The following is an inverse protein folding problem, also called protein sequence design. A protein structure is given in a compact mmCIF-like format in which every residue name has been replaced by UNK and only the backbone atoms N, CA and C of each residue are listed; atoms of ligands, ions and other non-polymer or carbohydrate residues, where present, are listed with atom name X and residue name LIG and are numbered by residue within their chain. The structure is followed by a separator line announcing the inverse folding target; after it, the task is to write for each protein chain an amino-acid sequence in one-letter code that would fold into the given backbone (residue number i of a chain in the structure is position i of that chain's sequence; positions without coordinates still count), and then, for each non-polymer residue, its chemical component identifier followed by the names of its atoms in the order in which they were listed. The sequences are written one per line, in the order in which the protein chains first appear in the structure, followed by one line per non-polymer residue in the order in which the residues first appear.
data_IF_009168082306
#
_entry.id   IF_009168082306
#
_cell.length_a   1.000
_cell.length_b   1.000
_cell.length_c   1.000
_cell.angle_alpha   90.00
_cell.angle_beta   90.00
_cell.angle_gamma   90.00
#
_symmetry.space_group_name_H-M   'P 1'
#
loop_
_entity.id
_entity.type
_entity.pdbx_description
1 polymer ?
#
# COMPACT_ATOMS: atom_id res chain seq x y z
N UNK A 1 85.48 54.62 -61.47
CA UNK A 1 85.10 54.38 -60.33
C UNK A 1 83.82 54.50 -59.67
N UNK A 2 83.36 53.98 -58.80
CA UNK A 2 82.74 52.72 -58.63
C UNK A 2 81.36 52.77 -58.06
N UNK A 3 80.39 52.33 -58.35
CA UNK A 3 79.15 51.77 -57.71
C UNK A 3 79.27 51.13 -56.44
N UNK A 4 78.99 51.89 -55.22
CA UNK A 4 78.67 51.65 -54.11
C UNK A 4 77.15 50.30 -54.39
N UNK A 5 78.14 49.23 -53.29
CA UNK A 5 76.92 47.94 -52.97
C UNK A 5 75.68 48.98 -51.80
N UNK A 6 75.23 49.66 -52.01
CA UNK A 6 74.03 49.77 -50.84
C UNK A 6 72.88 49.92 -51.32
N UNK A 7 72.38 49.60 -52.16
CA UNK A 7 70.97 49.83 -53.23
C UNK A 7 70.21 48.75 -53.37
N UNK A 8 70.97 47.17 -53.15
CA UNK A 8 70.46 45.97 -53.52
C UNK A 8 69.63 45.51 -52.40
N UNK A 9 69.48 46.16 -50.91
CA UNK A 9 68.87 45.40 -49.44
C UNK A 9 67.80 46.26 -49.21
N UNK A 10 66.68 46.35 -49.16
CA UNK A 10 65.22 46.56 -48.87
C UNK A 10 64.07 46.70 -49.80
N UNK A 11 63.68 45.75 -50.83
CA UNK A 11 62.58 45.31 -50.66
C UNK A 11 62.02 43.71 -50.10
N UNK A 12 60.67 44.03 -49.24
CA UNK A 12 60.44 42.64 -49.04
C UNK A 12 59.30 42.15 -49.77
N UNK A 13 59.50 40.69 -50.17
CA UNK A 13 58.85 39.34 -50.74
C UNK A 13 57.39 40.08 -51.22
N UNK A 14 56.67 40.27 -52.91
CA UNK A 14 55.54 41.15 -53.60
C UNK A 14 54.42 40.49 -52.54
N UNK A 15 53.50 40.77 -52.91
CA UNK A 15 52.14 39.84 -52.18
C UNK A 15 51.59 38.97 -53.02
N UNK A 16 52.29 38.54 -53.82
CA UNK A 16 52.14 37.70 -54.66
C UNK A 16 52.97 36.36 -54.35
N UNK A 17 54.04 36.63 -54.58
CA UNK A 17 55.43 35.86 -54.00
C UNK A 17 55.12 35.78 -52.58
N UNK A 18 54.68 36.25 -51.49
CA UNK A 18 54.39 35.68 -50.25
C UNK A 18 53.15 34.97 -50.25
N UNK A 19 52.15 35.13 -50.57
CA UNK A 19 51.04 34.23 -50.72
C UNK A 19 51.55 33.10 -51.85
N UNK A 20 51.83 33.03 -53.05
CA UNK A 20 52.87 31.80 -53.58
C UNK A 20 53.39 31.05 -52.46
N UNK A 21 54.31 31.45 -51.66
CA UNK A 21 55.52 30.57 -50.85
C UNK A 21 54.35 30.09 -49.63
N UNK A 22 53.43 30.58 -49.43
CA UNK A 22 52.46 30.34 -48.14
C UNK A 22 51.45 28.98 -48.85
N UNK A 23 50.58 29.08 -50.17
CA UNK A 23 50.21 27.93 -51.26
C UNK A 23 51.03 26.75 -51.13
N UNK A 24 52.71 26.86 -51.78
CA UNK A 24 53.64 26.06 -51.80
C UNK A 24 54.00 25.32 -50.14
N UNK A 25 53.99 26.13 -49.37
CA UNK A 25 54.15 25.30 -48.03
C UNK A 25 53.25 24.85 -47.29
N UNK A 26 52.13 25.06 -47.68
CA UNK A 26 50.41 23.90 -47.83
C UNK A 26 50.75 22.66 -48.15
N UNK A 27 51.12 22.62 -49.10
CA UNK A 27 51.31 21.73 -50.29
C UNK A 27 52.23 20.97 -49.73
N UNK A 28 53.64 21.35 -49.22
CA UNK A 28 54.91 20.63 -49.43
C UNK A 28 54.24 19.76 -47.62
N UNK A 29 53.67 20.82 -46.74
CA UNK A 29 53.35 20.03 -45.52
C UNK A 29 52.25 19.33 -45.13
N UNK A 30 51.35 18.36 -46.36
CA UNK A 30 50.36 17.15 -46.56
C UNK A 30 51.10 16.29 -45.84
N UNK A 31 52.27 15.76 -46.16
CA UNK A 31 52.98 14.70 -45.71
C UNK A 31 53.04 14.40 -44.56
N UNK A 32 52.89 15.84 -43.29
CA UNK A 32 52.67 15.78 -42.00
C UNK A 32 51.34 15.34 -41.63
N UNK A 33 50.53 15.41 -42.31
CA UNK A 33 49.27 15.51 -41.36
C UNK A 33 48.67 14.02 -41.74
N UNK A 34 48.24 13.34 -40.28
CA UNK A 34 47.86 12.17 -40.29
C UNK A 34 46.34 11.88 -40.26
N UNK A 35 45.55 13.07 -40.45
CA UNK A 35 43.92 12.85 -40.59
C UNK A 35 43.67 13.74 -42.03
N UNK A 36 43.11 12.55 -43.44
CA UNK A 36 43.32 12.74 -44.18
C UNK A 36 41.88 13.99 -44.61
N UNK A 37 41.24 14.09 -43.65
CA UNK A 37 40.28 15.45 -43.71
C UNK A 37 41.09 16.60 -43.51
N UNK A 38 41.88 16.81 -42.81
CA UNK A 38 42.74 18.30 -42.57
C UNK A 38 43.91 18.31 -43.94
N UNK A 39 44.12 17.20 -44.45
CA UNK A 39 45.00 16.94 -45.66
C UNK A 39 44.48 17.55 -47.25
N UNK A 40 43.35 17.13 -47.19
CA UNK A 40 42.18 17.61 -48.52
C UNK A 40 42.08 18.91 -47.96
N UNK A 41 41.64 19.42 -46.73
CA UNK A 41 41.29 21.13 -46.56
C UNK A 41 42.70 21.63 -46.74
N UNK A 42 43.75 21.62 -46.56
CA UNK A 42 45.32 22.24 -46.95
C UNK A 42 45.16 22.02 -48.46
N UNK A 43 45.20 21.10 -48.61
CA UNK A 43 45.03 21.27 -50.49
C UNK A 43 43.78 22.14 -51.31
N UNK A 44 42.70 22.45 -50.46
CA UNK A 44 41.68 22.82 -51.13
C UNK A 44 42.16 24.50 -50.99
N UNK A 45 42.60 24.59 -49.88
CA UNK A 45 42.78 25.97 -49.51
C UNK A 45 44.59 26.50 -50.49
N UNK A 46 45.10 25.76 -50.43
CA UNK A 46 46.47 25.91 -51.05
C UNK A 46 45.94 26.32 -52.94
N UNK A 47 44.88 25.70 -53.49
CA UNK A 47 44.51 25.35 -54.87
C UNK A 47 43.76 26.67 -54.64
N UNK A 48 42.94 27.19 -53.67
CA UNK A 48 42.19 29.09 -53.81
C UNK A 48 43.53 29.61 -53.88
N UNK A 49 44.32 29.66 -53.01
CA UNK A 49 45.38 30.56 -53.00
C UNK A 49 46.21 30.41 -54.18
N UNK A 50 46.05 29.41 -54.79
CA UNK A 50 46.76 29.30 -56.21
C UNK A 50 45.61 29.95 -57.43
N UNK A 51 44.99 29.77 -57.30
CA UNK A 51 43.32 30.20 -58.19
C UNK A 51 43.68 31.99 -57.96
N UNK A 52 43.66 32.51 -56.71
CA UNK A 52 43.50 33.81 -57.03
C UNK A 52 44.95 34.46 -57.46
N UNK A 53 46.32 33.93 -57.45
CA UNK A 53 47.56 34.11 -58.61
C UNK A 53 47.19 33.81 -60.03
N UNK A 54 46.12 33.83 -60.14
CA UNK A 54 46.20 33.51 -61.77
C UNK A 54 47.02 33.04 -62.55
N UNK A 55 48.02 33.70 -63.38
CA UNK A 55 49.64 33.45 -64.77
C UNK A 55 50.36 33.78 -63.51
N UNK A 56 50.48 33.94 -62.48
CA UNK A 56 51.94 34.30 -61.63
C UNK A 56 52.69 32.56 -61.20
N UNK A 57 53.85 32.65 -61.93
CA UNK A 57 54.75 31.73 -62.13
C UNK A 57 53.82 30.15 -63.09
N UNK A 58 53.41 29.30 -61.78
CA UNK A 58 53.70 27.98 -62.34
C UNK A 58 51.61 27.69 -61.33
N UNK A 59 51.43 28.45 -60.88
CA UNK A 59 50.59 28.67 -59.99
C UNK A 59 48.88 27.66 -60.67
N UNK A 60 48.73 28.00 -62.14
CA UNK A 60 48.02 27.08 -62.63
C UNK A 60 47.97 25.57 -62.70
N UNK A 61 49.04 25.91 -62.61
CA UNK A 61 49.93 23.83 -62.82
C UNK A 61 49.45 23.51 -61.23
N UNK A 62 49.71 24.12 -60.17
CA UNK A 62 50.19 24.21 -58.93
C UNK A 62 48.60 23.90 -58.40
N UNK A 63 47.54 24.69 -58.82
CA UNK A 63 46.36 24.51 -58.63
C UNK A 63 45.75 23.28 -58.61
N UNK A 64 45.97 22.62 -60.32
CA UNK A 64 45.48 21.12 -60.58
C UNK A 64 45.82 20.24 -59.66
N UNK A 65 47.02 20.38 -59.46
CA UNK A 65 47.92 19.60 -58.76
C UNK A 65 47.42 19.06 -57.33
N UNK A 66 46.97 19.94 -56.62
CA UNK A 66 46.37 20.62 -55.43
C UNK A 66 44.93 19.84 -55.26
N UNK A 67 44.20 20.48 -56.38
CA UNK A 67 42.84 19.62 -56.46
C UNK A 67 42.52 18.57 -56.62
N UNK A 68 43.71 17.65 -57.98
CA UNK A 68 43.89 16.22 -57.81
C UNK A 68 44.13 15.46 -56.85
N UNK A 69 45.51 15.85 -56.20
CA UNK A 69 45.88 15.43 -54.75
C UNK A 69 44.35 15.32 -53.84
N UNK A 70 43.92 16.22 -53.75
CA UNK A 70 42.46 16.63 -53.05
C UNK A 70 41.63 15.25 -52.73
N UNK A 71 41.22 15.33 -54.40
CA UNK A 71 40.50 14.55 -54.46
C UNK A 71 40.74 13.13 -54.54
N UNK A 72 42.10 12.58 -54.95
CA UNK A 72 42.57 11.63 -54.54
C UNK A 72 42.27 10.83 -53.14
N UNK A 73 43.15 11.96 -51.78
CA UNK A 73 43.09 11.84 -50.36
C UNK A 73 41.98 11.55 -50.22
N UNK A 74 40.97 12.48 -50.39
CA UNK A 74 39.14 12.39 -50.16
C UNK A 74 38.72 11.06 -50.03
N UNK A 75 38.94 10.41 -51.84
CA UNK A 75 38.59 9.42 -52.27
C UNK A 75 38.87 8.18 -51.31
N UNK A 76 40.22 7.46 -50.79
CA UNK A 76 40.89 6.86 -50.00
C UNK A 76 40.71 6.68 -48.76
N UNK A 77 40.75 8.36 -48.06
CA UNK A 77 39.91 8.46 -46.86
C UNK A 77 39.16 8.25 -46.38
N UNK A 78 38.00 8.30 -46.97
CA UNK A 78 36.52 8.17 -47.01
C UNK A 78 36.25 6.69 -47.26
N UNK A 79 36.78 6.00 -47.77
CA UNK A 79 36.70 4.08 -48.23
C UNK A 79 37.52 3.57 -46.87
N UNK A 80 38.09 3.80 -46.69
CA UNK A 80 38.91 3.57 -45.45
C UNK A 80 37.97 3.67 -44.18
N UNK A 81 38.20 4.61 -43.85
CA UNK A 81 37.19 5.59 -43.19
C UNK A 81 35.31 4.80 -42.75
N UNK A 82 35.22 4.53 -44.15
CA UNK A 82 33.75 4.09 -44.33
C UNK A 82 33.59 2.16 -44.14
N UNK A 83 35.18 1.60 -44.17
CA UNK A 83 35.23 -0.29 -44.32
C UNK A 83 35.65 0.19 -43.01
N UNK A 84 36.07 0.88 -41.96
CA UNK A 84 36.15 0.55 -40.65
C UNK A 84 35.36 0.99 -40.32
N UNK A 85 33.97 2.21 -39.90
CA UNK A 85 33.11 1.97 -39.38
C UNK A 85 31.90 0.97 -39.71
N UNK A 86 32.29 -0.05 -40.81
CA UNK A 86 30.98 -1.01 -41.26
C UNK A 86 32.07 -2.64 -40.18
N UNK A 87 33.32 -2.61 -40.13
CA UNK A 87 34.13 -3.52 -39.76
C UNK A 87 33.55 -2.92 -37.75
N UNK A 88 33.49 -1.82 -37.47
CA UNK A 88 33.05 -1.56 -36.03
C UNK A 88 31.63 -2.13 -35.45
N UNK A 89 30.34 -1.72 -36.68
CA UNK A 89 29.58 -1.33 -36.36
C UNK A 89 29.14 -3.78 -36.64
N UNK A 90 29.38 -4.18 -37.18
CA UNK A 90 29.75 -5.89 -37.28
C UNK A 90 30.06 -6.20 -36.06
N UNK A 91 31.00 -6.07 -35.24
CA UNK A 91 31.17 -6.41 -34.27
C UNK A 91 30.58 -5.96 -33.18
N UNK A 92 29.83 -5.32 -32.96
CA UNK A 92 29.47 -4.14 -32.15
C UNK A 92 28.12 -5.14 -31.42
N UNK A 93 28.84 -5.27 -29.76
CA UNK A 93 27.24 -6.10 -29.33
C UNK A 93 27.45 -5.68 -27.80
N UNK A 94 27.77 -3.42 -27.54
CA UNK A 94 27.04 -2.79 -26.80
C UNK A 94 26.96 -1.42 -27.18
N UNK A 95 25.88 -0.82 -26.37
CA UNK A 95 25.89 0.17 -26.72
C UNK A 95 27.17 0.96 -26.89
N UNK A 96 28.06 1.12 -26.54
CA UNK A 96 29.53 1.89 -26.51
C UNK A 96 30.02 1.41 -28.05
N UNK A 97 29.73 0.36 -28.39
CA UNK A 97 30.38 -0.46 -29.42
C UNK A 97 29.99 0.28 -30.99
N UNK A 98 28.15 0.44 -30.48
CA UNK A 98 27.31 1.00 -31.75
C UNK A 98 28.18 2.92 -31.73
N UNK A 99 27.85 3.23 -30.50
CA UNK A 99 28.51 5.06 -30.61
C UNK A 99 29.70 4.64 -31.28
N UNK A 100 30.77 4.29 -30.93
CA UNK A 100 32.32 4.08 -31.43
C UNK A 100 31.58 4.19 -32.99
N UNK A 101 30.91 2.70 -33.53
CA UNK A 101 30.73 2.69 -35.15
C UNK A 101 30.40 3.92 -35.87
N UNK A 102 29.24 4.86 -34.92
CA UNK A 102 28.93 5.82 -35.20
C UNK A 102 29.43 7.12 -35.89
N UNK A 103 30.49 6.87 -35.05
CA UNK A 103 31.21 8.35 -34.64
C UNK A 103 32.12 8.35 -36.18
N UNK A 104 32.70 7.40 -36.51
CA UNK A 104 33.49 6.97 -38.01
C UNK A 104 32.43 7.51 -38.90
N UNK A 105 30.86 6.82 -39.04
CA UNK A 105 29.64 7.01 -39.76
C UNK A 105 29.71 8.35 -39.80
N UNK A 106 30.40 9.80 -38.65
CA UNK A 106 29.71 10.62 -38.72
C UNK A 106 30.68 11.29 -39.80
N UNK A 107 32.07 11.42 -39.28
CA UNK A 107 33.12 12.07 -40.14
C UNK A 107 33.32 11.88 -41.39
N UNK A 108 32.45 11.03 -42.30
CA UNK A 108 31.84 10.95 -43.65
C UNK A 108 31.05 11.65 -44.05
N UNK A 109 29.67 12.45 -43.24
CA UNK A 109 28.83 13.39 -43.78
C UNK A 109 29.27 14.55 -44.73
N UNK A 110 30.20 15.02 -43.88
CA UNK A 110 31.02 16.16 -44.78
C UNK A 110 31.28 15.82 -46.09
N UNK A 111 31.42 14.77 -46.92
CA UNK A 111 31.92 14.39 -48.32
C UNK A 111 30.37 13.57 -48.67
N UNK A 112 29.89 14.57 -49.81
CA UNK A 112 28.79 14.39 -50.90
C UNK A 112 28.52 12.70 -51.36
N UNK A 113 29.35 12.70 -51.63
CA UNK A 113 29.49 10.99 -52.72
C UNK A 113 29.29 10.08 -51.04
N UNK A 114 29.49 10.61 -49.98
CA UNK A 114 29.71 9.23 -49.18
C UNK A 114 28.26 9.64 -47.81
N UNK A 115 27.87 11.08 -48.17
CA UNK A 115 26.75 11.27 -47.20
C UNK A 115 25.82 10.39 -46.83
N UNK A 116 24.92 9.81 -48.07
CA UNK A 116 23.64 8.39 -47.93
C UNK A 116 24.11 7.52 -47.37
N UNK A 117 25.89 6.89 -47.39
CA UNK A 117 26.20 5.54 -46.62
C UNK A 117 26.22 6.02 -45.23
N UNK A 118 26.99 6.96 -44.73
CA UNK A 118 27.34 7.88 -43.71
C UNK A 118 26.06 7.50 -42.72
N UNK A 119 24.71 8.22 -43.41
CA UNK A 119 23.41 8.52 -42.90
C UNK A 119 22.61 7.04 -42.78
N UNK A 120 22.84 5.83 -43.86
CA UNK A 120 22.66 4.49 -43.32
C UNK A 120 23.33 4.24 -42.27
N UNK A 121 24.37 4.18 -42.17
CA UNK A 121 25.35 3.39 -41.22
C UNK A 121 24.61 4.27 -39.47
N UNK A 122 24.52 5.48 -39.53
CA UNK A 122 23.87 6.06 -38.65
C UNK A 122 22.47 5.59 -38.03
N UNK A 123 21.78 5.89 -39.22
CA UNK A 123 20.23 4.65 -39.32
C UNK A 123 20.49 3.18 -38.08
N UNK A 124 21.26 2.68 -39.23
CA UNK A 124 21.76 1.27 -38.53
C UNK A 124 22.10 0.79 -37.16
N UNK A 125 23.56 2.22 -36.39
CA UNK A 125 23.41 1.95 -35.30
C UNK A 125 22.57 2.45 -34.38
N UNK A 126 22.02 3.51 -34.52
CA UNK A 126 20.62 3.87 -33.64
C UNK A 126 19.68 2.11 -33.50
N UNK A 127 19.55 1.89 -34.66
CA UNK A 127 18.18 0.93 -34.51
C UNK A 127 19.13 -0.71 -34.17
N UNK A 128 20.81 -1.12 -33.66
CA UNK A 128 21.04 -1.69 -33.13
C UNK A 128 21.28 -1.64 -31.57
N UNK A 129 21.42 -0.04 -31.06
CA UNK A 129 20.76 0.59 -29.58
C UNK A 129 19.80 0.59 -28.92
N UNK A 130 18.36 0.75 -29.73
CA UNK A 130 17.29 0.38 -29.16
C UNK A 130 16.74 -1.09 -29.53
N UNK A 131 17.64 -1.80 -29.91
CA UNK A 131 17.27 -3.62 -29.84
C UNK A 131 17.64 -3.85 -28.48
N UNK A 132 19.14 -2.99 -28.34
CA UNK A 132 19.75 -3.35 -26.62
C UNK A 132 18.73 -3.12 -25.68
N UNK A 133 18.45 -1.82 -25.85
CA UNK A 133 17.16 -0.96 -24.66
C UNK A 133 16.40 -2.19 -24.52
N UNK A 134 15.35 -2.04 -25.60
CA UNK A 134 14.18 -2.76 -25.82
C UNK A 134 14.26 -4.38 -25.04
N UNK A 135 15.35 -5.12 -25.62
CA UNK A 135 15.20 -6.21 -25.19
C UNK A 135 15.58 -6.31 -23.40
N UNK A 136 16.47 -5.15 -22.50
CA UNK A 136 16.53 -5.05 -21.70
C UNK A 136 15.45 -4.84 -20.53
N UNK A 137 14.16 -3.65 -21.17
CA UNK A 137 13.02 -3.26 -20.38
C UNK A 137 12.39 -4.38 -20.68
N UNK A 138 11.98 -5.54 -21.65
CA UNK A 138 11.31 -6.31 -21.82
C UNK A 138 11.70 -7.95 -20.85
N UNK A 139 13.26 -7.80 -20.66
CA UNK A 139 13.06 -8.83 -19.51
C UNK A 139 13.37 -8.48 -18.25
N UNK A 140 13.41 -7.03 -17.81
CA UNK A 140 13.00 -6.25 -16.29
C UNK A 140 11.70 -6.39 -16.50
N UNK A 141 10.46 -6.18 -17.06
CA UNK A 141 8.77 -6.58 -17.34
C UNK A 141 8.43 -7.73 -16.97
N UNK A 142 9.34 -8.45 -17.56
CA UNK A 142 9.37 -10.10 -17.53
C UNK A 142 9.57 -10.84 -15.85
N UNK A 143 10.42 -10.58 -15.40
CA UNK A 143 10.59 -10.55 -14.47
C UNK A 143 9.67 -10.03 -13.41
N UNK A 144 9.37 -8.88 -12.92
CA UNK A 144 8.63 -8.10 -12.23
C UNK A 144 7.00 -9.11 -12.59
N UNK A 145 6.76 -9.80 -14.04
CA UNK A 145 5.39 -10.22 -13.75
C UNK A 145 6.13 -11.48 -13.10
N UNK A 146 6.74 -11.78 -13.45
CA UNK A 146 6.93 -13.30 -12.58
C UNK A 146 6.69 -13.33 -11.26
N UNK A 147 7.22 -12.17 -10.74
CA UNK A 147 7.58 -11.83 -9.30
C UNK A 147 6.14 -11.70 -8.50
N UNK A 148 5.29 -10.90 -9.15
CA UNK A 148 3.72 -10.80 -9.29
C UNK A 148 2.59 -12.04 -9.17
N UNK A 149 3.37 -13.06 -9.91
CA UNK A 149 2.85 -14.04 -10.07
C UNK A 149 2.74 -15.15 -8.94
N UNK A 150 4.03 -14.72 -8.44
CA UNK A 150 5.01 -15.80 -7.41
C UNK A 150 4.22 -15.26 -6.29
N UNK A 151 3.99 -13.91 -6.04
CA UNK A 151 3.30 -13.20 -4.30
C UNK A 151 1.89 -13.41 -4.63
N UNK A 152 0.99 -13.87 -6.16
CA UNK A 152 -0.19 -14.24 -6.09
C UNK A 152 -0.47 -15.80 -5.67
N UNK A 153 0.35 -16.65 -6.24
CA UNK A 153 0.39 -17.65 -5.62
C UNK A 153 0.22 -17.52 -4.14
N UNK A 154 1.41 -17.28 -3.46
CA UNK A 154 1.76 -17.24 -1.91
C UNK A 154 0.55 -16.84 -1.15
N UNK A 155 -0.30 -16.00 -1.87
CA UNK A 155 -1.35 -15.07 -1.23
C UNK A 155 -2.15 -16.22 -1.22
N UNK A 156 -2.95 -16.87 -2.71
CA UNK A 156 -3.94 -18.15 -2.47
C UNK A 156 -3.64 -19.77 -1.63
N UNK A 157 -2.11 -20.14 -1.64
CA UNK A 157 -2.09 -21.12 -0.62
C UNK A 157 -1.92 -20.79 0.41
N UNK A 158 -1.51 -19.74 1.14
CA UNK A 158 -1.49 -19.17 2.46
C UNK A 158 -3.57 -18.77 3.24
N UNK A 159 -2.71 -18.61 4.49
CA UNK A 159 -4.34 -18.29 4.79
C UNK A 159 -4.61 -16.95 4.66
N UNK A 160 -3.90 -16.37 3.91
CA UNK A 160 -4.25 -15.07 3.96
C UNK A 160 -5.54 -15.13 2.43
N UNK A 161 -5.42 -15.77 1.93
CA UNK A 161 -6.86 -15.91 0.76
C UNK A 161 -8.07 -15.73 1.42
N UNK A 162 -8.00 -16.22 2.44
CA UNK A 162 -9.17 -16.17 3.43
C UNK A 162 -9.92 -14.59 3.79
N UNK A 163 -8.91 -13.78 3.92
CA UNK A 163 -8.79 -12.57 4.10
C UNK A 163 -9.24 -11.50 2.90
N UNK A 164 -8.60 -12.16 1.48
CA UNK A 164 -9.06 -11.74 0.34
C UNK A 164 -10.25 -12.07 -0.09
N UNK A 165 -10.94 -13.39 -0.07
CA UNK A 165 -11.86 -13.60 -0.19
C UNK A 165 -13.11 -13.03 1.10
N UNK A 166 -12.77 -12.97 1.92
CA UNK A 166 -14.09 -12.16 2.90
C UNK A 166 -13.99 -10.76 2.52
N UNK A 167 -13.26 -10.29 1.97
CA UNK A 167 -13.01 -9.08 1.84
C UNK A 167 -14.02 -8.62 0.31
N UNK A 168 -13.66 -9.73 -0.46
CA UNK A 168 -14.68 -9.96 -1.96
C UNK A 168 -15.91 -9.65 -1.48
N UNK A 169 -16.39 -10.80 -0.47
CA UNK A 169 -18.00 -11.25 -0.39
C UNK A 169 -18.60 -9.86 0.22
N UNK A 170 -17.39 -8.87 1.38
CA UNK A 170 -18.00 -7.94 2.10
C UNK A 170 -18.14 -6.85 0.97
N UNK A 171 -17.33 -6.19 0.02
CA UNK A 171 -17.29 -5.47 -1.25
C UNK A 171 -18.98 -5.95 -1.81
N UNK A 172 -19.22 -7.23 -2.27
CA UNK A 172 -20.56 -7.53 -2.66
C UNK A 172 -21.95 -7.36 -1.86
N UNK A 173 -21.59 -6.87 -0.50
CA UNK A 173 -22.35 -7.48 0.33
C UNK A 173 -23.00 -8.16 1.29
N UNK A 174 -22.35 -9.30 0.34
CA UNK A 174 -22.75 -10.73 1.47
C UNK A 174 -21.59 -10.52 2.94
N UNK A 175 -22.18 -10.00 3.77
CA UNK A 175 -21.55 -10.12 5.13
C UNK A 175 -21.48 -11.27 5.89
N UNK A 176 -22.36 -11.96 5.56
CA UNK A 176 -22.66 -12.91 5.88
C UNK A 176 -21.29 -14.47 5.36
N UNK A 177 -21.22 -14.50 4.39
CA UNK A 177 -19.87 -14.90 4.04
C UNK A 177 -18.51 -14.72 3.75
N UNK A 178 -18.47 -12.91 4.22
CA UNK A 178 -17.43 -12.28 4.41
C UNK A 178 -16.72 -12.84 5.78
N UNK A 179 -17.43 -12.63 6.87
CA UNK A 179 -18.02 -13.71 8.27
C UNK A 179 -17.05 -14.68 8.40
N UNK A 180 -18.15 -15.77 7.77
CA UNK A 180 -17.55 -17.11 7.62
C UNK A 180 -16.00 -17.19 6.80
N UNK A 181 -15.54 -16.29 6.01
CA UNK A 181 -13.96 -16.18 5.73
C UNK A 181 -13.16 -15.87 6.79
N UNK A 182 -13.48 -14.67 7.28
CA UNK A 182 -12.70 -14.04 8.62
C UNK A 182 -12.45 -15.44 9.89
N UNK A 183 -13.43 -15.89 9.49
CA UNK A 183 -13.15 -17.03 10.51
C UNK A 183 -12.35 -18.09 10.89
N UNK A 184 -12.02 -18.68 9.65
CA UNK A 184 -11.01 -19.01 9.20
C UNK A 184 -9.53 -18.99 9.92
N UNK A 185 -9.67 -17.44 10.15
CA UNK A 185 -8.10 -16.79 10.37
C UNK A 185 -8.26 -15.49 11.07
N UNK A 186 -9.52 -15.83 12.50
CA UNK A 186 -9.88 -15.01 13.40
C UNK A 186 -8.18 -14.74 14.04
N UNK A 187 -7.64 -15.32 14.16
CA UNK A 187 -6.26 -15.33 15.00
C UNK A 187 -5.18 -14.30 14.45
N UNK A 188 -5.46 -13.87 13.05
CA UNK A 188 -4.52 -13.19 12.55
C UNK A 188 -5.17 -11.65 13.28
N UNK A 189 -3.97 -10.39 13.18
CA UNK A 189 -3.86 -9.37 13.67
C UNK A 189 -5.16 -8.21 12.59
N UNK A 190 -6.36 -7.62 13.73
CA UNK A 190 -7.11 -6.76 12.73
C UNK A 190 -8.33 -7.38 12.12
N UNK A 191 -8.15 -9.48 11.60
CA UNK A 191 -8.95 -9.49 10.94
C UNK A 191 -10.51 -9.70 12.17
N UNK A 192 -10.64 -9.70 13.43
CA UNK A 192 -11.29 -9.58 14.44
C UNK A 192 -12.45 -8.51 14.28
N UNK A 193 -11.41 -7.22 13.96
CA UNK A 193 -12.25 -5.56 13.97
C UNK A 193 -13.13 -5.96 12.39
N UNK A 194 -12.53 -6.50 11.02
CA UNK A 194 -13.20 -6.64 9.67
C UNK A 194 -14.24 -7.53 10.17
N UNK A 195 -14.49 -8.59 11.10
CA UNK A 195 -15.43 -9.35 11.46
C UNK A 195 -16.72 -8.31 12.04
N UNK A 196 -16.17 -7.97 13.02
CA UNK A 196 -17.20 -6.66 13.81
C UNK A 196 -17.80 -5.87 12.75
N UNK A 197 -16.94 -5.44 12.22
CA UNK A 197 -17.44 -4.09 10.92
C UNK A 197 -18.57 -4.67 10.19
N UNK A 198 -18.50 -6.50 9.83
CA UNK A 198 -19.51 -7.09 9.17
C UNK A 198 -20.89 -7.40 9.60
N UNK A 199 -20.49 -7.70 11.20
CA UNK A 199 -21.75 -8.09 12.20
C UNK A 199 -22.45 -6.22 12.32
N UNK A 200 -21.76 -4.94 12.33
CA UNK A 200 -22.51 -3.74 12.04
C UNK A 200 -23.41 -3.49 10.96
N UNK A 201 -22.88 -3.58 10.16
CA UNK A 201 -23.25 -3.71 8.79
C UNK A 201 -24.71 -4.49 8.84
N UNK A 202 -24.76 -5.96 9.12
CA UNK A 202 -26.09 -6.47 9.41
C UNK A 202 -27.03 -6.44 10.18
N UNK A 203 -26.52 -5.77 11.55
CA UNK A 203 -27.51 -5.26 12.59
C UNK A 203 -27.67 -3.41 11.70
N UNK A 204 -27.26 -3.36 11.12
CA UNK A 204 -27.64 -2.03 10.65
C UNK A 204 -28.77 -2.08 9.64
N UNK A 205 -29.10 -3.24 8.50
CA UNK A 205 -29.90 -3.71 8.20
C UNK A 205 -31.03 -3.90 8.65
N UNK A 206 -31.04 -5.08 9.55
CA UNK A 206 -32.10 -5.44 10.71
C UNK A 206 -32.90 -4.34 11.69
N UNK A 207 -32.05 -2.76 11.61
CA UNK A 207 -32.36 -1.81 12.38
C UNK A 207 -33.30 -1.21 11.58
N UNK A 208 -32.86 -0.47 9.92
CA UNK A 208 -33.85 -0.63 9.27
C UNK A 208 -35.17 -0.97 8.70
N UNK A 209 -34.81 -2.05 8.42
CA UNK A 209 -36.03 -3.53 8.23
C UNK A 209 -36.92 -3.40 9.65
N UNK A 210 -36.54 -2.49 10.67
CA UNK A 210 -37.69 -2.15 12.08
C UNK A 210 -37.43 -3.88 12.83
N UNK A 211 -36.79 -5.04 12.64
CA UNK A 211 -36.49 -5.95 13.01
C UNK A 211 -35.82 -5.69 14.40
N UNK A 212 -35.51 -4.83 15.31
CA UNK A 212 -35.21 -4.22 16.33
C UNK A 212 -34.63 -5.47 17.44
N UNK A 213 -35.20 -6.49 17.62
CA UNK A 213 -34.41 -8.00 18.48
C UNK A 213 -33.24 -8.51 17.74
N UNK A 214 -33.40 -8.60 16.38
CA UNK A 214 -32.37 -9.05 15.43
C UNK A 214 -31.48 -8.16 15.82
N UNK A 215 -31.51 -7.14 15.03
CA UNK A 215 -30.11 -5.88 15.45
C UNK A 215 -29.68 -6.13 16.20
N UNK A 216 -30.66 -5.37 17.57
CA UNK A 216 -29.80 -5.89 18.85
C UNK A 216 -28.78 -6.93 19.08
N UNK A 217 -29.21 -8.02 18.79
CA UNK A 217 -28.55 -9.27 18.90
C UNK A 217 -27.10 -9.56 18.30
N UNK A 218 -27.53 -8.77 17.13
CA UNK A 218 -26.36 -8.68 16.26
C UNK A 218 -25.10 -7.27 16.10
N UNK A 219 -26.02 -6.65 16.86
CA UNK A 219 -24.89 -5.19 17.15
C UNK A 219 -24.42 -5.67 18.47
N UNK A 220 -24.77 -6.44 19.32
CA UNK A 220 -23.80 -7.40 20.27
C UNK A 220 -23.18 -7.79 19.92
N UNK A 221 -22.78 -8.45 18.53
CA UNK A 221 -21.77 -9.72 18.11
C UNK A 221 -20.73 -8.58 17.58
N UNK A 222 -20.81 -7.30 17.08
CA UNK A 222 -19.82 -6.10 16.83
C UNK A 222 -19.06 -5.39 17.98
N UNK A 223 -19.98 -5.64 19.22
CA UNK A 223 -19.40 -5.14 20.68
C UNK A 223 -18.84 -3.76 20.60
N UNK A 224 -17.51 -3.25 21.11
CA UNK A 224 -17.15 -1.43 20.39
C UNK A 224 -17.23 -1.33 19.49
N UNK A 225 -17.28 -2.24 18.34
CA UNK A 225 -17.54 -1.42 16.86
C UNK A 225 -18.08 -0.44 16.67
N UNK A 226 -17.70 0.69 16.73
CA UNK A 226 -18.51 2.00 16.40
C UNK A 226 -19.68 2.43 17.61
N UNK A 227 -20.81 2.45 17.23
CA UNK A 227 -21.85 2.52 18.05
C UNK A 227 -22.39 1.74 18.54
N UNK A 228 -21.77 0.39 18.22
CA UNK A 228 -23.00 -1.12 18.43
C UNK A 228 -22.81 -1.07 19.98
N UNK A 229 -22.47 -1.41 20.47
CA UNK A 229 -22.58 -1.05 22.19
C UNK A 229 -24.04 0.00 22.85
N UNK A 230 -23.74 0.82 22.36
CA UNK A 230 -24.50 2.13 22.44
C UNK A 230 -26.14 1.66 21.88
N UNK A 231 -26.34 1.06 20.34
CA UNK A 231 -27.26 0.69 20.08
C UNK A 231 -27.79 -0.46 20.75
N UNK A 232 -26.98 -1.86 21.57
CA UNK A 232 -27.72 -2.56 22.38
C UNK A 232 -28.48 -2.56 23.43
N UNK A 233 -27.37 -1.54 23.99
CA UNK A 233 -28.02 -1.05 25.50
C UNK A 233 -29.27 -0.27 25.17
N UNK A 234 -29.39 0.22 23.96
CA UNK A 234 -30.28 1.12 24.14
C UNK A 234 -31.98 0.47 23.55
N UNK A 235 -31.52 -0.70 22.97
CA UNK A 235 -32.66 -2.00 22.79
C UNK A 235 -33.08 -2.53 23.77
N UNK A 236 -32.09 -2.92 24.70
CA UNK A 236 -32.02 -3.54 25.85
C UNK A 236 -33.00 -2.43 27.01
N UNK A 237 -33.15 -1.79 27.23
CA UNK A 237 -33.60 -0.62 28.41
C UNK A 237 -34.68 -0.56 27.22
N UNK A 238 -35.17 -0.24 26.12
CA UNK A 238 -36.28 -0.52 25.59
C UNK A 238 -37.55 -1.71 25.72
N UNK A 239 -36.45 -2.61 25.35
CA UNK A 239 -37.20 -4.18 25.67
C UNK A 239 -37.87 -4.18 27.11
N UNK A 240 -36.69 -4.07 28.18
CA UNK A 240 -37.28 -4.40 29.52
C UNK A 240 -37.93 -3.79 30.30
N UNK A 241 -37.70 -2.35 29.59
CA UNK A 241 -39.21 -1.51 30.44
C UNK A 241 -40.61 -1.80 29.73
N UNK A 242 -41.04 -2.15 28.57
CA UNK A 242 -42.20 -2.74 28.08
C UNK A 242 -42.00 -3.95 28.58
N UNK A 243 -41.63 -4.87 28.62
CA UNK A 243 -41.47 -6.34 29.34
C UNK A 243 -42.29 -6.13 30.58
N UNK A 244 -43.22 -7.09 30.95
CA UNK A 244 -43.82 -7.53 31.99
C UNK A 244 -43.10 -8.45 33.21
N UNK A 245 -43.44 -8.13 34.17
CA UNK A 245 -42.94 -9.48 35.51
C UNK A 245 -43.09 -10.64 34.67
N UNK A 246 -42.60 -11.73 34.97
CA UNK A 246 -42.05 -13.22 34.56
C UNK A 246 -42.20 -13.24 32.94
N UNK A 247 -41.64 -12.37 32.50
CA UNK A 247 -41.56 -12.56 30.78
C UNK A 247 -40.19 -12.24 30.90
N UNK A 248 -39.84 -13.64 29.63
CA UNK A 248 -38.29 -13.36 29.02
C UNK A 248 -37.37 -12.16 27.78
N UNK A 249 -36.57 -11.35 28.72
CA UNK A 249 -35.91 -10.39 27.91
C UNK A 249 -34.25 -10.95 28.14
N UNK A 250 -33.59 -10.75 26.86
CA UNK A 250 -32.70 -10.61 26.59
C UNK A 250 -31.38 -9.14 27.17
N UNK A 251 -30.32 -9.92 27.97
CA UNK A 251 -29.39 -9.06 28.46
C UNK A 251 -28.65 -9.67 28.33
N UNK A 252 -27.15 -9.04 28.36
CA UNK A 252 -25.88 -10.02 28.68
C UNK A 252 -25.53 -11.12 27.76
N UNK A 253 -25.99 -11.15 26.44
CA UNK A 253 -26.11 -11.96 25.81
C UNK A 253 -26.69 -13.40 26.35
N UNK A 254 -27.54 -13.17 27.34
CA UNK A 254 -28.13 -14.45 27.46
C UNK A 254 -29.48 -14.14 27.80
N UNK A 255 -30.89 -14.98 28.25
CA UNK A 255 -31.84 -15.02 27.99
C UNK A 255 -32.04 -14.36 30.00
N UNK A 256 -32.93 -13.53 30.38
CA UNK A 256 -32.95 -13.82 31.94
C UNK A 256 -34.83 -13.62 31.79
N UNK A 257 -35.47 -13.78 33.15
CA UNK A 257 -36.72 -13.24 33.72
C UNK A 257 -36.78 -12.17 34.32
N UNK A 258 -37.75 -11.17 33.77
CA UNK A 258 -37.96 -10.29 34.87
C UNK A 258 -38.70 -10.50 35.98
N UNK A 259 -38.05 -10.32 37.61
CA UNK A 259 -38.83 -10.55 38.59
C UNK A 259 -39.01 -9.43 39.43
N UNK A 260 -38.86 -8.59 38.77
CA UNK A 260 -39.72 -7.55 39.70
C UNK A 260 -39.16 -5.74 39.14
N UNK A 261 -39.97 -4.90 39.14
CA UNK A 261 -39.58 -3.46 38.55
C UNK A 261 -39.53 -2.72 39.63
N UNK A 262 -39.06 -1.94 40.34
CA UNK A 262 -39.11 -0.84 41.19
C UNK A 262 -38.52 0.52 40.71
N UNK A 263 -38.64 1.76 41.65
CA UNK A 263 -38.68 2.90 40.68
C UNK A 263 -39.63 3.35 39.36
N UNK A 264 -41.17 3.19 39.62
CA UNK A 264 -42.14 3.57 38.25
C UNK A 264 -41.70 2.60 37.27
N UNK A 265 -41.03 1.54 37.47
CA UNK A 265 -40.05 1.18 36.00
C UNK A 265 -39.40 1.49 35.62
N UNK A 266 -38.14 2.43 36.23
CA UNK A 266 -36.81 2.58 35.64
C UNK A 266 -35.81 1.74 36.31
N UNK A 267 -35.77 0.86 37.22
CA UNK A 267 -35.36 -0.56 37.39
C UNK A 267 -36.05 -1.78 36.93
N UNK A 268 -35.58 -3.00 37.09
CA UNK A 268 -35.85 -4.21 36.70
C UNK A 268 -34.79 -5.16 37.54
N UNK A 269 -35.02 -6.05 38.09
CA UNK A 269 -34.77 -7.23 39.00
C UNK A 269 -34.88 -8.49 37.69
N UNK A 270 -33.76 -8.57 37.40
CA UNK A 270 -33.77 -9.37 36.10
C UNK A 270 -33.22 -11.01 37.23
N UNK A 271 -33.43 -12.37 36.56
CA UNK A 271 -33.03 -13.78 36.89
C UNK A 271 -32.71 -14.46 36.15
N UNK A 272 -31.39 -14.94 35.72
CA UNK A 272 -31.29 -15.78 34.43
C UNK A 272 -31.90 -16.88 33.98
N UNK A 273 -32.58 -17.03 33.13
CA UNK A 273 -33.57 -18.03 33.23
C UNK A 273 -33.12 -19.72 33.39
N UNK A 274 -31.82 -19.66 32.71
CA UNK A 274 -31.28 -21.49 33.82
C UNK A 274 -30.02 -20.77 34.41
N UNK A 275 -29.75 -22.01 35.07
CA UNK A 275 -28.69 -22.02 36.34
C UNK A 275 -27.42 -21.73 35.67
N UNK A 276 -26.67 -21.80 36.14
CA UNK A 276 -25.33 -21.46 35.49
C UNK A 276 -24.44 -23.23 35.06
N UNK A 277 -24.29 -23.27 33.89
CA UNK A 277 -23.69 -24.63 33.47
C UNK A 277 -22.76 -25.50 34.17
N UNK A 278 -22.14 -26.47 34.00
CA UNK A 278 -20.50 -26.58 35.04
C UNK A 278 -19.61 -26.07 34.09
N UNK A 279 -19.90 -25.51 32.48
CA UNK A 279 -18.66 -25.30 31.64
C UNK A 279 -19.00 -23.91 32.54
N UNK A 280 -19.66 -23.16 32.53
CA UNK A 280 -19.09 -21.60 33.59
C UNK A 280 -18.53 -21.81 34.44
N UNK A 281 -19.19 -22.80 35.66
CA UNK A 281 -18.34 -22.73 36.74
C UNK A 281 -17.06 -23.29 36.70
N UNK A 282 -16.00 -22.79 38.13
CA UNK A 282 -14.95 -23.05 38.01
C UNK A 282 -14.61 -24.70 37.58
N UNK A 283 -13.55 -25.01 37.67
CA UNK A 283 -13.22 -26.77 37.30
C UNK A 283 -13.12 -27.40 39.00
N UNK A 284 -13.04 -28.70 38.89
CA UNK A 284 -12.72 -29.58 39.82
C UNK A 284 -13.19 -28.68 41.21
N UNK A 285 -12.48 -28.64 42.76
CA UNK A 285 -12.81 -28.53 43.86
C UNK A 285 -13.52 -27.29 43.90
N UNK A 286 -12.39 -26.33 42.95
CA UNK A 286 -13.30 -24.73 43.42
C UNK A 286 -14.60 -24.77 42.54
N UNK A 287 -15.34 -25.56 41.69
CA UNK A 287 -16.46 -24.87 41.29
C UNK A 287 -17.42 -25.71 42.38
N UNK A 288 -17.32 -27.37 43.22
CA UNK A 288 -17.67 -27.64 43.89
C UNK A 288 -18.07 -26.74 45.16
N UNK A 289 -17.26 -26.12 45.56
CA UNK A 289 -17.13 -25.68 46.93
C UNK A 289 -17.11 -23.95 46.38
N UNK A 290 -18.06 -23.85 45.60
CA UNK A 290 -18.44 -22.29 45.06
C UNK A 290 -19.90 -21.69 45.77
N UNK A 291 -19.29 -21.43 47.04
CA UNK A 291 -20.56 -20.61 48.36
C UNK A 291 -20.27 -19.45 48.23
N UNK A 292 -21.18 -18.94 49.08
CA UNK A 292 -20.97 -17.38 49.95
C UNK A 292 -20.66 -16.52 49.08
N UNK A 293 -19.24 -15.64 49.79
CA UNK A 293 -18.07 -15.04 49.93
C UNK A 293 -17.31 -15.47 48.44
N UNK A 294 -16.75 -16.83 48.06
CA UNK A 294 -16.71 -16.84 46.93
C UNK A 294 -17.26 -17.01 45.52
N UNK A 295 -18.70 -17.80 45.88
CA UNK A 295 -19.64 -17.76 44.44
C UNK A 295 -19.79 -15.84 44.50
N UNK A 296 -19.67 -15.20 44.99
CA UNK A 296 -20.16 -13.64 45.08
C UNK A 296 -18.82 -13.06 43.92
N UNK A 297 -17.76 -13.51 44.41
CA UNK A 297 -16.49 -13.01 43.63
C UNK A 297 -16.25 -13.23 42.37
N UNK A 298 -16.86 -14.70 42.17
CA UNK A 298 -16.90 -15.13 41.00
C UNK A 298 -17.62 -14.42 39.96
N UNK A 299 -19.26 -13.85 40.81
CA UNK A 299 -20.19 -13.69 39.89
C UNK A 299 -19.97 -12.66 39.44
N UNK A 300 -19.36 -11.55 40.62
CA UNK A 300 -18.74 -9.97 40.24
C UNK A 300 -17.58 -9.78 39.44
N UNK A 301 -16.47 -11.14 39.59
CA UNK A 301 -15.10 -10.58 38.71
C UNK A 301 -15.47 -11.64 37.59
N UNK A 302 -14.83 -12.93 37.95
CA UNK A 302 -14.45 -13.76 36.31
C UNK A 302 -16.33 -13.81 35.16
N UNK A 303 -17.47 -13.92 35.78
CA UNK A 303 -18.86 -13.96 35.06
C UNK A 303 -19.04 -12.81 34.76
N UNK A 304 -18.96 -11.62 35.50
CA UNK A 304 -19.11 -10.51 34.95
C UNK A 304 -18.22 -9.69 33.55
N UNK A 305 -17.07 -9.84 33.86
CA UNK A 305 -15.86 -9.66 32.72
C UNK A 305 -16.20 -10.56 31.25
N UNK A 306 -16.36 -11.51 31.44
CA UNK A 306 -16.81 -12.47 30.21
C UNK A 306 -18.02 -12.50 29.76
N UNK A 307 -19.14 -11.91 29.98
CA UNK A 307 -20.36 -11.71 29.92
C UNK A 307 -21.18 -10.67 29.58
N UNK A 308 -20.51 -9.32 30.42
CA UNK A 308 -21.02 -8.00 29.98
C UNK A 308 -20.19 -6.84 29.41
N UNK A 309 -20.65 -6.78 28.05
CA UNK A 309 -19.97 -5.46 27.92
C UNK A 309 -19.70 -4.33 29.02
N UNK A 310 -18.77 -2.87 28.32
CA UNK A 310 -18.50 -2.37 29.77
C UNK A 310 -19.89 -1.12 29.81
N UNK A 311 -20.59 -1.09 28.54
CA UNK A 311 -21.68 0.01 28.66
C UNK A 311 -23.51 -0.72 29.40
N UNK A 312 -22.69 -2.22 29.17
CA UNK A 312 -24.00 -3.18 29.66
C UNK A 312 -23.91 -3.31 31.18
N UNK A 313 -22.55 -3.25 32.11
CA UNK A 313 -21.96 -3.43 33.26
C UNK A 313 -22.14 -1.85 34.20
N UNK A 314 -22.25 -0.73 33.27
CA UNK A 314 -23.23 0.52 33.67
C UNK A 314 -24.67 1.01 33.99
N UNK A 315 -24.98 -0.09 33.46
CA UNK A 315 -26.76 -0.33 33.59
C UNK A 315 -27.11 -0.87 34.86
N UNK A 316 -25.74 -1.89 35.74
CA UNK A 316 -25.96 -2.10 36.57
C UNK A 316 -26.03 -1.64 37.89
N UNK A 317 -27.64 -1.48 38.37
CA UNK A 317 -28.00 -1.35 39.35
C UNK A 317 -27.00 -1.49 40.54
N UNK A 318 -26.63 -1.25 41.53
CA UNK A 318 -26.35 -1.70 42.95
C UNK A 318 -27.61 -2.17 43.87
N UNK A 319 -27.17 -2.98 44.62
CA UNK A 319 -28.39 -3.69 45.08
C UNK A 319 -28.80 -2.72 45.98
N UNK A 320 -30.57 -2.31 46.31
CA UNK A 320 -31.06 -1.91 46.95
C UNK A 320 -31.46 -2.98 47.76
N UNK A 321 -30.81 -2.95 48.95
CA UNK A 321 -31.34 -3.57 49.79
C UNK A 321 -32.71 -2.90 50.76
N UNK A 322 -33.50 -4.26 51.02
CA UNK A 322 -34.54 -4.13 50.88
C UNK A 322 -34.97 -4.36 52.30
N UNK A 323 -34.72 -2.74 52.70
CA UNK A 323 -35.21 -2.40 54.12
C UNK A 323 -35.99 -0.72 53.69
N UNK A 324 -36.48 -0.73 52.62
CA UNK A 324 -37.72 0.30 52.81
C UNK A 324 -38.82 0.00 51.56
N UNK A 325 -40.21 -0.44 51.78
CA UNK A 325 -41.68 -0.54 50.84
C UNK A 325 -42.44 0.07 52.22
N UNK A 326 -42.60 0.81 52.09
CA UNK A 326 -44.22 1.48 53.40
C UNK A 326 -44.32 1.76 54.34
N UNK A 327 -43.60 2.82 55.04
CA UNK A 327 -44.24 3.35 56.62
C UNK A 327 -43.15 3.76 57.42
N UNK A 328 -42.16 4.64 57.28
CA UNK A 328 -41.84 5.43 57.99
C UNK A 328 -40.41 6.48 57.70
N UNK A 329 -40.70 7.50 58.37
CA UNK A 329 -39.69 8.78 58.17
C UNK A 329 -37.95 8.40 57.74
N UNK A 330 -37.63 9.77 57.61
CA UNK A 330 -36.59 10.42 57.13
C UNK A 330 -35.74 9.68 58.04
N UNK A 331 -34.68 9.08 57.76
CA UNK A 331 -33.37 9.15 58.50
C UNK A 331 -31.79 9.26 57.56
N UNK A 332 -31.68 10.17 58.12
CA UNK A 332 -30.31 10.37 57.30
C UNK A 332 -29.20 9.25 57.03
N UNK A 333 -28.56 9.40 55.90
CA UNK A 333 -27.94 8.36 55.24
C UNK A 333 -26.50 8.65 55.61
N UNK A 334 -25.88 8.55 56.94
CA UNK A 334 -24.33 7.97 57.84
C UNK A 334 -23.88 7.58 55.85
N UNK A 335 -22.56 8.33 55.57
CA UNK A 335 -22.06 8.42 54.67
C UNK A 335 -21.10 6.69 55.07
N UNK A 336 -20.70 5.74 53.96
CA UNK A 336 -20.36 4.14 53.77
C UNK A 336 -20.84 3.35 54.04
N UNK A 337 -21.56 3.21 52.69
CA UNK A 337 -21.90 1.79 52.31
C UNK A 337 -21.44 1.73 50.97
N UNK A 338 -20.31 1.38 51.50
CA UNK A 338 -19.37 -0.20 49.95
C UNK A 338 -20.35 -0.25 49.12
N UNK A 339 -19.80 -0.64 48.34
CA UNK A 339 -20.21 -1.51 46.61
C UNK A 339 -20.80 -2.99 46.94
N UNK A 340 -22.34 -2.92 47.39
CA UNK A 340 -23.23 -4.11 46.93
C UNK A 340 -22.84 -4.95 45.60
N UNK A 341 -22.42 -5.89 45.77
CA UNK A 341 -22.18 -6.39 44.61
C UNK A 341 -23.39 -6.88 43.20
N UNK A 342 -22.66 -6.12 42.13
CA UNK A 342 -24.02 -5.78 40.90
C UNK A 342 -25.19 -7.49 40.83
N UNK A 343 -23.97 -8.22 41.18
CA UNK A 343 -24.83 -9.77 40.88
C UNK A 343 -24.82 -10.53 41.87
N UNK A 344 -25.96 -11.12 42.64
CA UNK A 344 -26.28 -11.86 43.64
C UNK A 344 -27.15 -12.99 43.49
N UNK A 345 -27.31 -13.55 44.36
CA UNK A 345 -28.04 -14.71 43.91
C UNK A 345 -29.13 -14.80 45.03
N UNK A 346 -30.98 -15.04 44.78
CA UNK A 346 -31.74 -14.58 45.57
C UNK A 346 -31.30 -15.98 47.15
N UNK A 347 -31.64 -15.26 48.06
CA UNK A 347 -31.60 -15.61 49.63
C UNK A 347 -32.65 -16.47 49.43
N UNK A 348 -32.91 -18.15 50.02
CA UNK A 348 -33.37 -18.84 49.91
C UNK A 348 -34.60 -18.12 51.12
N UNK A 349 -34.61 -17.65 51.88
CA UNK A 349 -35.85 -17.10 52.23
C UNK A 349 -36.66 -15.97 51.48
N UNK A 350 -36.26 -15.48 50.59
CA UNK A 350 -36.80 -14.52 49.49
C UNK A 350 -37.78 -14.66 48.36
N UNK A 351 -36.84 -17.10 48.25
CA UNK A 351 -37.36 -17.08 47.14
C UNK A 351 -38.58 -17.55 46.86
N UNK A 352 -39.56 -17.52 47.89
CA UNK A 352 -40.91 -17.85 48.10
C UNK A 352 -41.58 -16.94 47.70
N UNK A 353 -41.38 -15.26 47.75
CA UNK A 353 -41.80 -14.09 47.51
C UNK A 353 -42.16 -14.15 45.95
N UNK A 354 -40.84 -14.63 45.31
CA UNK A 354 -41.05 -14.91 43.59
C UNK A 354 -41.16 -15.81 42.93
N UNK A 355 -41.80 -16.75 43.62
CA UNK A 355 -42.53 -18.08 43.15
C UNK A 355 -43.50 -18.27 41.95
N UNK A 356 -44.38 -17.20 41.69
CA UNK A 356 -44.86 -17.09 40.67
C UNK A 356 -44.31 -16.68 39.85
N UNK A 357 -42.97 -16.24 39.61
CA UNK A 357 -42.13 -15.41 38.55
C UNK A 357 -40.70 -16.29 38.57
N UNK A 358 -40.27 -17.37 38.79
CA UNK A 358 -39.07 -17.82 38.99
C UNK A 358 -38.94 -18.59 37.46
N UNK A 359 -37.78 -19.02 36.95
CA UNK A 359 -38.22 -19.43 35.26
C UNK A 359 -38.92 -21.06 35.78
N UNK A 360 -39.38 -21.35 34.75
CA UNK A 360 -40.98 -22.58 34.51
C UNK A 360 -40.04 -24.03 34.67
N UNK A 361 -38.46 -24.10 34.51
CA UNK A 361 -37.69 -25.10 35.20
C UNK A 361 -37.00 -25.01 36.40
N UNK A 362 -37.02 -24.26 37.16
CA UNK A 362 -36.77 -23.85 38.42
C UNK A 362 -35.96 -25.09 38.93
N UNK A 363 -34.74 -25.07 39.58
CA UNK A 363 -34.36 -26.29 40.23
C UNK A 363 -33.19 -25.70 41.57
N UNK A 364 -33.94 -26.12 43.21
CA UNK A 364 -33.82 -25.61 43.92
C UNK A 364 -32.44 -25.14 44.59
N UNK A 365 -31.19 -26.48 43.56
CA UNK A 365 -29.98 -26.64 43.66
C UNK A 365 -29.20 -25.94 42.55
N UNK A 366 -29.91 -25.06 41.78
CA UNK A 366 -29.33 -24.70 40.75
C UNK A 366 -28.74 -22.75 41.41
N UNK A 367 -27.39 -22.51 40.40
CA UNK A 367 -27.12 -21.09 40.94
C UNK A 367 -27.67 -20.04 39.84
N UNK A 368 -28.45 -19.60 40.06
CA UNK A 368 -29.46 -19.12 39.24
C UNK A 368 -28.93 -17.07 39.67
N UNK A 369 -27.75 -16.50 38.70
CA UNK A 369 -27.62 -15.15 38.79
C UNK A 369 -29.09 -13.91 38.91
N UNK A 370 -28.66 -12.72 39.74
CA UNK A 370 -29.81 -12.36 39.72
C UNK A 370 -29.19 -10.62 39.27
N UNK A 371 -29.35 -10.23 38.91
CA UNK A 371 -29.20 -8.67 38.53
C UNK A 371 -30.10 -7.14 38.29
N UNK A 372 -30.01 -5.97 39.25
CA UNK A 372 -31.02 -5.17 39.08
C UNK A 372 -30.13 -3.96 37.88
N UNK A 373 -31.60 -3.72 36.83
CA UNK A 373 -30.87 -3.40 35.58
C UNK A 373 -31.77 -2.01 36.11
N UNK A 374 -30.75 -0.93 35.83
CA UNK A 374 -30.98 0.77 35.52
C UNK A 374 -31.33 1.48 34.47
N UNK A 375 -32.81 1.82 33.94
CA UNK A 375 -32.73 2.32 32.54
C UNK A 375 -32.45 3.90 32.48
N UNK A 376 -32.12 4.46 33.52
CA UNK A 376 -31.92 5.72 33.69
C UNK A 376 -30.12 5.93 32.83
#
# INVERSE_FOLDING_TARGET
MALSKEDIFKTGPSPEEEKYNTAVELMDAIDCVERFERAVTSLRSAAAMFEELGDYEDARKRRKQCADKADQIEREGCEKTLQTAKDMYDKAKTKSDYIAANSEYRRLKKFAAYADKAEAGDKACHAGIRKIETRKVYKRRAIALAVIVVICTVIMVTPLSYIVKGFGHKMLGDYKAAINSYDQVEYLPGVGKMKKSCYYKIAKKYDDDNHHKKAMKVYRLAGAYADAEHRTTRYQKRFMRKAEIGTKVYYAGMRWMVLDKALLGEKAMLIRSTPLSKDELPSGKEGENLKGKKLTEFLNGKFTSANFSDREKVMMGKEITAKKRAGMQTVETKKEDIVKNPIFVLPEDTISEYKDNLPPNWDPNGIYPVVWVSFR
#
